data_IF_309597552727
#
_entry.id   IF_309597552727
#
_cell.length_a   1.000
_cell.length_b   1.000
_cell.length_c   1.000
_cell.angle_alpha   90.00
_cell.angle_beta   90.00
_cell.angle_gamma   90.00
#
_symmetry.space_group_name_H-M   'P 1'
#
loop_
_entity.id
_entity.type
_entity.pdbx_description
1 polymer ?
#
# COMPACT_ATOMS: atom_id res chain seq x y z
N UNK A 1 10.26 11.48 -12.54
CA UNK A 1 9.14 11.59 -12.43
C UNK A 1 9.71 11.46 -10.53
N UNK A 2 8.97 12.30 -10.15
CA UNK A 2 9.36 12.08 -8.47
C UNK A 2 7.57 12.00 -8.03
N UNK A 3 7.43 10.38 -7.34
CA UNK A 3 6.19 9.74 -6.93
C UNK A 3 6.08 10.96 -5.71
N UNK A 4 4.62 11.40 -4.73
CA UNK A 4 4.24 11.88 -3.95
C UNK A 4 3.67 11.10 -3.17
N UNK A 5 4.26 10.62 -2.55
CA UNK A 5 3.12 9.84 -1.15
C UNK A 5 2.36 10.90 -0.41
N UNK A 6 1.31 11.50 -0.81
CA UNK A 6 0.73 12.06 0.48
C UNK A 6 0.29 11.71 1.16
N UNK A 7 0.34 11.66 3.06
CA UNK A 7 0.03 10.95 3.54
C UNK A 7 -1.22 12.05 4.47
N UNK A 8 -2.31 11.17 3.99
CA UNK A 8 -3.63 12.41 4.81
C UNK A 8 -3.24 12.06 6.46
N UNK A 9 -3.10 13.76 6.91
CA UNK A 9 -3.35 13.24 8.64
C UNK A 9 -2.88 13.96 9.44
N UNK A 10 -1.36 13.46 8.95
CA UNK A 10 -0.27 14.05 10.56
C UNK A 10 1.39 14.70 9.48
N UNK A 11 1.39 15.43 10.00
CA UNK A 11 2.35 16.69 9.44
C UNK A 11 3.87 16.06 9.78
N UNK A 12 4.18 15.58 10.41
CA UNK A 12 5.65 14.92 10.36
C UNK A 12 6.05 14.11 9.38
N UNK A 13 6.54 14.47 8.59
CA UNK A 13 6.91 13.76 6.96
C UNK A 13 8.34 13.53 7.38
N UNK A 14 9.06 12.16 6.90
CA UNK A 14 10.38 11.50 7.51
C UNK A 14 10.84 12.66 6.69
N UNK A 15 12.28 13.65 6.65
CA UNK A 15 12.77 14.42 6.00
C UNK A 15 13.68 13.24 5.15
N UNK A 16 13.71 13.32 3.82
CA UNK A 16 14.35 12.77 2.95
C UNK A 16 14.09 11.48 2.30
N UNK A 17 12.99 11.32 1.99
CA UNK A 17 12.80 9.72 1.59
C UNK A 17 13.35 9.73 -0.12
N UNK A 18 14.27 8.92 -0.23
CA UNK A 18 14.95 9.11 -1.73
C UNK A 18 14.47 7.58 -2.15
N UNK A 19 13.07 7.85 -3.55
CA UNK A 19 12.89 6.94 -4.21
C UNK A 19 13.99 5.56 -4.78
N UNK A 20 13.21 4.58 -4.81
CA UNK A 20 14.29 3.26 -5.89
C UNK A 20 13.28 2.45 -6.15
N UNK A 21 13.72 1.64 -7.28
CA UNK A 21 12.92 0.91 -8.25
C UNK A 21 13.07 -0.71 -7.90
N UNK A 22 12.64 -0.89 -7.08
CA UNK A 22 12.49 -2.63 -6.06
C UNK A 22 13.12 -3.82 -7.58
N UNK A 23 13.96 -4.25 -7.25
CA UNK A 23 14.33 -5.58 -8.53
C UNK A 23 13.44 -6.96 -8.19
N UNK A 24 12.80 -7.42 -9.77
CA UNK A 24 12.25 -8.38 -9.44
C UNK A 24 12.50 -9.49 -8.53
N UNK A 25 13.69 -9.52 -8.23
CA UNK A 25 13.82 -10.69 -7.28
C UNK A 25 13.65 -10.10 -5.93
N UNK A 26 13.43 -8.56 -5.75
CA UNK A 26 12.92 -8.32 -4.42
C UNK A 26 11.27 -8.51 -4.11
N UNK A 27 11.24 -8.60 -5.41
CA UNK A 27 9.60 -8.53 -5.58
C UNK A 27 8.67 -9.96 -5.17
N UNK A 28 9.38 -10.43 -5.92
CA UNK A 28 9.11 -11.97 -6.01
C UNK A 28 9.40 -12.96 -4.39
N UNK A 29 10.74 -12.23 -3.83
CA UNK A 29 10.92 -12.66 -2.08
C UNK A 29 9.98 -11.99 -1.48
N UNK A 30 9.82 -10.40 -1.51
CA UNK A 30 8.34 -10.08 -1.05
C UNK A 30 7.36 -11.17 -1.25
N UNK A 31 6.45 -11.37 -2.59
CA UNK A 31 4.95 -12.12 -2.70
C UNK A 31 5.39 -13.29 -1.98
N UNK A 32 6.38 -13.79 -1.85
CA UNK A 32 6.29 -15.12 -1.09
C UNK A 32 5.98 -15.26 0.27
N UNK A 33 6.40 -14.11 0.88
CA UNK A 33 5.93 -13.66 2.82
C UNK A 33 4.54 -13.42 2.34
N UNK A 34 4.29 -12.78 1.52
CA UNK A 34 2.41 -11.83 1.42
C UNK A 34 1.94 -12.53 2.43
N UNK A 35 2.07 -13.62 2.82
CA UNK A 35 0.74 -14.56 4.07
C UNK A 35 0.62 -14.09 4.98
N UNK A 36 2.28 -13.91 5.64
CA UNK A 36 2.32 -13.35 6.73
C UNK A 36 1.31 -11.74 6.99
N UNK A 37 0.60 -11.37 6.17
CA UNK A 37 -0.01 -10.35 6.53
C UNK A 37 -1.52 -10.71 6.50
N UNK A 38 -1.92 -11.54 6.56
CA UNK A 38 -3.43 -12.37 6.30
C UNK A 38 -4.19 -12.43 7.60
N UNK A 39 -3.39 -12.54 8.73
CA UNK A 39 -4.00 -12.48 9.87
C UNK A 39 -4.26 -11.04 10.15
N UNK A 40 -3.45 -10.46 10.10
CA UNK A 40 -3.79 -9.14 10.28
C UNK A 40 -4.69 -7.89 9.45
N UNK A 41 -4.78 -8.57 8.38
CA UNK A 41 -5.32 -7.59 7.26
C UNK A 41 -6.79 -8.58 7.37
N UNK A 42 -7.09 -9.99 7.85
CA UNK A 42 -8.72 -10.53 8.21
C UNK A 42 -8.98 -9.85 9.74
N UNK A 43 -8.19 -9.44 10.86
CA UNK A 43 -8.74 -9.31 12.00
C UNK A 43 -9.30 -7.38 11.26
N UNK A 44 -8.90 -7.22 10.82
CA UNK A 44 -8.43 -5.27 10.44
C UNK A 44 -10.02 -4.76 9.74
N UNK A 45 -9.56 -5.80 8.76
CA UNK A 45 -11.47 -5.52 7.51
C UNK A 45 -12.66 -6.11 8.24
N UNK A 46 -12.61 -7.28 8.71
CA UNK A 46 -13.64 -7.91 9.45
C UNK A 46 -14.08 -7.43 10.89
N UNK A 47 -13.42 -6.15 11.47
CA UNK A 47 -13.94 -5.38 12.40
C UNK A 47 -15.09 -4.12 12.04
N UNK A 48 -14.45 -4.32 10.75
CA UNK A 48 -15.40 -2.92 9.35
C UNK A 48 -16.67 -4.01 8.80
N UNK A 49 -17.34 -5.08 9.11
CA UNK A 49 -18.06 -5.39 8.25
C UNK A 49 -17.95 -6.12 6.66
N UNK A 50 -16.77 -6.19 6.42
CA UNK A 50 -16.25 -6.38 4.76
C UNK A 50 -15.61 -7.62 4.97
N UNK A 51 -16.11 -8.72 3.79
CA UNK A 51 -15.34 -9.95 3.62
C UNK A 51 -13.74 -9.41 2.93
N UNK A 52 -12.77 -10.07 4.14
CA UNK A 52 -11.25 -9.79 3.77
C UNK A 52 -10.99 -10.95 3.01
N UNK A 53 -9.89 -10.29 2.13
CA UNK A 53 -9.35 -11.12 1.10
C UNK A 53 -8.03 -11.68 1.77
N UNK A 54 -7.63 -12.97 1.72
CA UNK A 54 -6.00 -13.02 1.63
C UNK A 54 -4.80 -11.75 0.69
N UNK A 55 -3.89 -11.17 1.37
CA UNK A 55 -2.50 -10.41 0.78
C UNK A 55 -3.17 -10.36 -0.89
N UNK A 56 -2.88 -11.87 -1.02
CA UNK A 56 -2.18 -12.41 -2.57
C UNK A 56 -3.31 -12.13 -3.45
N UNK A 57 -4.49 -11.67 -3.02
CA UNK A 57 -5.96 -11.55 -4.10
C UNK A 57 -5.98 -10.09 -4.13
N UNK A 58 -5.20 -9.48 -3.88
CA UNK A 58 -5.17 -7.53 -3.61
C UNK A 58 -4.21 -7.81 -5.28
N UNK A 59 -4.59 -6.68 -6.39
CA UNK A 59 -3.91 -6.12 -6.70
C UNK A 59 -3.05 -5.14 -6.15
N UNK A 60 -1.68 -5.18 -6.69
CA UNK A 60 -0.62 -4.61 -5.57
C UNK A 60 0.43 -3.45 -6.36
N UNK A 61 0.61 -2.26 -5.52
CA UNK A 61 1.82 -1.59 -6.46
C UNK A 61 3.23 -1.33 -5.27
N UNK A 62 4.62 -1.47 -6.07
CA UNK A 62 5.59 -1.96 -5.22
C UNK A 62 6.26 -0.37 -5.22
N UNK A 63 6.36 0.44 -4.11
CA UNK A 63 7.42 1.60 -4.37
C UNK A 63 8.65 1.45 -3.28
N UNK A 64 9.92 1.83 -3.78
CA UNK A 64 11.03 1.59 -3.29
C UNK A 64 11.45 3.15 -2.57
N UNK A 65 11.15 2.98 -0.95
CA UNK A 65 11.56 4.16 -0.56
C UNK A 65 12.83 3.65 0.45
N UNK A 66 13.18 4.84 0.73
CA UNK A 66 14.96 4.86 1.34
C UNK A 66 14.27 5.71 2.71
N UNK A 67 14.67 5.08 4.68
CA UNK A 67 13.93 5.77 5.40
C UNK A 67 16.05 6.15 6.23
N UNK A 68 15.94 7.21 6.07
CA UNK A 68 17.60 7.37 6.26
C UNK A 68 18.87 6.72 5.33
N UNK A 69 19.62 5.76 5.65
CA UNK A 69 20.08 4.93 4.85
C UNK A 69 19.95 3.53 4.35
N UNK A 70 18.45 2.99 4.83
CA UNK A 70 17.68 1.88 4.66
C UNK A 70 16.89 1.94 3.69
N UNK A 71 16.81 0.71 2.71
CA UNK A 71 16.04 0.54 2.00
C UNK A 71 15.27 -0.23 2.45
N UNK A 72 14.00 0.16 1.74
CA UNK A 72 12.32 -0.24 2.41
C UNK A 72 11.24 -0.30 0.79
N UNK A 73 10.34 -1.59 1.29
CA UNK A 73 9.62 -1.18 -0.17
C UNK A 73 7.83 -1.01 0.65
N UNK A 74 7.46 -0.04 0.20
CA UNK A 74 6.23 0.24 0.11
C UNK A 74 5.07 -0.60 -0.55
N UNK A 75 4.52 -1.38 -0.10
CA UNK A 75 3.35 -1.57 -0.55
C UNK A 75 1.71 -1.13 -1.11
N UNK A 76 1.42 -0.50 -1.73
CA UNK A 76 0.08 -0.40 -1.88
C UNK A 76 -1.10 -1.65 -2.68
N UNK A 77 -2.04 -1.33 -1.71
CA UNK A 77 -2.85 -2.57 -2.56
C UNK A 77 -4.69 -1.91 -2.34
N UNK A 78 -5.15 -2.57 -3.61
CA UNK A 78 -6.75 -2.66 -3.73
C UNK A 78 -7.16 -3.83 -4.35
N UNK A 79 -8.54 -3.48 -3.31
CA UNK A 79 -9.28 -5.57 -3.37
C UNK A 79 -9.81 -5.30 -5.41
N UNK A 80 -9.66 -6.06 -6.18
CA UNK A 80 -10.75 -6.31 -7.12
C UNK A 80 -10.23 -5.90 -8.27
N UNK A 81 -10.56 -6.20 -9.76
CA UNK A 81 -10.48 -5.23 -10.65
C UNK A 81 -11.49 -4.30 -10.56
N UNK A 82 -12.37 -4.15 -10.13
CA UNK A 82 -14.10 -3.26 -10.22
C UNK A 82 -13.41 -1.93 -9.34
N UNK A 83 -12.80 -2.46 -8.07
CA UNK A 83 -12.65 -1.21 -7.19
C UNK A 83 -11.38 -0.40 -7.28
N UNK A 84 -10.58 -1.39 -7.87
CA UNK A 84 -9.41 -0.86 -9.22
C UNK A 84 -9.83 0.41 -10.18
N UNK A 85 -10.58 -0.09 -10.80
CA UNK A 85 -11.12 0.76 -12.03
C UNK A 85 -11.82 1.95 -11.40
N UNK A 86 -12.59 1.86 -10.54
CA UNK A 86 -13.45 2.89 -9.55
C UNK A 86 -12.67 4.06 -9.08
N UNK A 87 -11.26 3.68 -8.21
CA UNK A 87 -9.98 3.93 -8.24
C UNK A 87 -9.10 5.00 -9.03
N UNK A 88 -9.15 3.97 -10.18
CA UNK A 88 -8.92 4.73 -10.90
C UNK A 88 -9.20 5.90 -12.13
N UNK A 89 -10.73 5.59 -11.80
CA UNK A 89 -11.35 6.82 -12.67
C UNK A 89 -11.63 8.01 -11.77
N UNK A 90 -11.84 7.77 -10.27
CA UNK A 90 -11.38 8.62 -9.13
C UNK A 90 -10.47 9.74 -9.48
N UNK A 91 -9.14 9.39 -9.60
CA UNK A 91 -8.07 9.53 -9.68
C UNK A 91 -7.56 10.29 -11.03
N UNK A 92 -8.29 10.30 -12.12
CA UNK A 92 -8.41 10.81 -13.56
C UNK A 92 -9.33 12.06 -13.07
N UNK A 93 -10.45 11.64 -12.93
CA UNK A 93 -11.23 12.86 -12.69
C UNK A 93 -11.00 14.01 -11.73
N UNK A 94 -9.76 13.97 -10.70
CA UNK A 94 -8.93 14.92 -10.18
C UNK A 94 -7.57 15.30 -10.32
N UNK A 95 -7.18 14.68 -11.45
CA UNK A 95 -5.83 15.10 -12.03
C UNK A 95 -4.60 14.31 -11.17
N UNK A 96 -4.75 13.25 -10.38
CA UNK A 96 -4.09 12.37 -9.38
C UNK A 96 -3.76 11.31 -10.04
N UNK A 97 -3.95 11.21 -11.40
CA UNK A 97 -3.68 9.89 -12.22
C UNK A 97 -1.66 9.66 -12.29
N UNK A 98 -1.18 10.43 -11.86
CA UNK A 98 0.24 10.09 -11.15
C UNK A 98 0.35 9.51 -9.91
N UNK A 99 -0.50 9.44 -9.12
CA UNK A 99 -0.49 9.18 -7.72
C UNK A 99 -0.50 7.90 -7.75
N UNK A 100 0.52 7.21 -6.91
CA UNK A 100 0.63 5.81 -6.17
C UNK A 100 -0.85 5.54 -5.74
N UNK A 101 -1.47 4.51 -6.11
CA UNK A 101 -3.00 4.00 -6.27
C UNK A 101 -4.05 5.18 -4.98
N UNK A 102 -5.04 5.21 -5.57
CA UNK A 102 -5.84 6.44 -4.44
C UNK A 102 -5.79 6.15 -3.73
N UNK A 103 -5.52 6.98 -2.33
CA UNK A 103 -5.31 6.92 -0.76
C UNK A 103 -6.56 6.52 -0.48
N UNK A 104 -7.95 6.26 -0.92
CA UNK A 104 -9.16 6.46 -0.18
C UNK A 104 -10.24 5.61 -1.06
N UNK A 105 -9.80 4.44 -1.14
CA UNK A 105 -10.30 3.03 -1.30
C UNK A 105 -11.01 2.23 -0.19
N UNK A 106 -11.00 2.77 1.10
CA UNK A 106 -11.79 2.28 1.93
C UNK A 106 -11.25 0.98 2.84
N UNK A 107 -12.29 -0.22 3.05
CA UNK A 107 -11.88 -1.20 3.51
C UNK A 107 -11.45 -2.01 2.67
N UNK A 108 -11.09 -1.80 1.15
CA UNK A 108 -10.88 -2.58 0.16
C UNK A 108 -9.41 -2.46 0.15
N UNK A 109 -8.41 -1.81 0.75
CA UNK A 109 -6.99 -1.24 0.70
C UNK A 109 -6.51 -1.44 1.90
N UNK A 110 -5.14 -2.09 1.57
CA UNK A 110 -4.22 -2.31 2.70
C UNK A 110 -3.09 -1.26 2.36
N UNK A 111 -2.30 -0.95 3.16
CA UNK A 111 -0.15 -0.39 2.55
C UNK A 111 0.27 -1.04 3.88
N UNK A 112 1.58 -1.29 3.25
CA UNK A 112 2.26 -2.10 4.31
C UNK A 112 3.38 -1.27 4.29
N UNK A 113 4.92 -1.53 4.97
CA UNK A 113 5.88 -1.61 4.96
C UNK A 113 6.97 -2.65 4.77
N UNK A 114 7.75 -3.10 3.37
CA UNK A 114 8.26 -4.47 3.85
C UNK A 114 10.20 -4.40 3.79
N UNK A 115 10.98 -4.66 4.62
CA UNK A 115 12.40 -4.40 4.85
C UNK A 115 13.06 -5.86 4.06
N UNK A 116 13.61 -5.96 3.13
CA UNK A 116 14.34 -6.40 2.13
C UNK A 116 15.53 -7.32 3.10
N UNK A 117 15.67 -6.77 4.17
CA UNK A 117 17.17 -7.65 4.75
C UNK A 117 16.80 -8.11 5.81
N UNK A 118 15.35 -8.07 6.51
CA UNK A 118 14.87 -8.91 7.59
C UNK A 118 14.10 -9.67 6.98
N UNK A 119 13.11 -9.15 5.74
CA UNK A 119 12.00 -10.13 5.40
C UNK A 119 11.31 -10.33 6.19
N UNK A 120 11.16 -8.75 6.91
CA UNK A 120 9.91 -8.27 7.61
C UNK A 120 8.91 -7.56 7.12
N UNK A 121 7.42 -7.71 7.72
CA UNK A 121 6.15 -6.43 7.00
C UNK A 121 6.44 -5.73 8.56
N UNK A 122 5.83 -4.22 8.49
CA UNK A 122 5.34 -3.31 9.52
C UNK A 122 4.68 -2.20 8.85
N UNK A 123 4.37 -1.66 10.01
CA UNK A 123 2.94 -0.87 9.56
C UNK A 123 1.71 -1.01 8.40
N UNK A 124 1.38 -1.97 9.09
CA UNK A 124 0.11 -2.37 7.95
C UNK A 124 -0.99 -1.13 8.44
N UNK A 125 -1.40 -0.56 7.46
CA UNK A 125 -2.52 0.81 7.38
C UNK A 125 -3.64 0.12 6.68
N UNK A 126 -4.80 -0.27 7.27
CA UNK A 126 -6.19 0.18 6.53
C UNK A 126 -6.67 1.39 6.11
N UNK A 127 -7.00 1.27 4.53
CA UNK A 127 -7.16 2.33 4.58
C UNK A 127 -9.21 2.52 4.95
N UNK A 128 -9.62 3.34 6.10
CA UNK A 128 -10.73 2.89 6.20
C UNK A 128 -11.26 4.49 6.16
N UNK A 129 -12.82 4.05 5.17
CA UNK A 129 -12.84 5.57 4.81
C UNK A 129 -13.93 6.03 5.53
N UNK A 130 -13.31 7.14 6.50
CA UNK A 130 -13.82 7.94 7.20
C UNK A 130 -14.95 8.85 7.19
N UNK A 131 -16.27 8.38 6.45
CA UNK A 131 -17.46 9.26 5.80
C UNK A 131 -18.05 9.83 6.61
N UNK A 132 -17.25 11.13 6.67
CA UNK A 132 -18.39 12.44 7.65
C UNK A 132 -18.59 13.30 6.65
#
# INVERSE_FOLDING_TARGET
MTALLRNNGDRSRPESTKFWIPTQKEIAILESNLSILDDQIFSSIWDQGHLALPAIEYYRQYIGIKIKTKKYIYINSVRGSDELGESLKWARERGHENEIFPLHCGNYCWGAIYDPATKEFFDLQIDAYSGT
#
